data_IF_864717571861
#
_entry.id   IF_864717571861
#
_cell.length_a   1.000
_cell.length_b   1.000
_cell.length_c   1.000
_cell.angle_alpha   90.00
_cell.angle_beta   90.00
_cell.angle_gamma   90.00
#
_symmetry.space_group_name_H-M   'P 1'
#
loop_
_entity.id
_entity.type
_entity.pdbx_description
1 polymer ?
#
# COMPACT_ATOMS: atom_id res chain seq x y z
N UNK A 1 24.96 -6.21 -27.23
CA UNK A 1 23.56 -5.80 -26.18
C UNK A 1 23.86 -4.49 -25.68
N UNK A 2 22.93 -3.65 -26.06
CA UNK A 2 22.70 -2.40 -25.45
C UNK A 2 21.94 -2.26 -23.74
N UNK A 3 22.91 -2.14 -22.71
CA UNK A 3 22.07 -2.46 -21.87
C UNK A 3 20.77 -1.18 -21.32
N UNK A 4 19.55 -1.90 -21.68
CA UNK A 4 18.24 -0.94 -21.82
C UNK A 4 18.58 0.23 -20.21
N UNK A 5 18.98 1.47 -19.97
CA UNK A 5 19.30 1.97 -18.86
C UNK A 5 17.49 2.20 -18.13
N UNK A 6 17.40 1.21 -16.91
CA UNK A 6 15.76 1.38 -16.31
C UNK A 6 15.69 3.11 -16.02
N UNK A 7 14.71 3.16 -15.48
CA UNK A 7 14.06 4.33 -15.16
C UNK A 7 14.46 3.62 -13.59
N UNK A 8 14.82 5.03 -12.58
CA UNK A 8 15.35 4.64 -11.03
C UNK A 8 14.10 5.99 -10.61
N UNK A 9 12.84 6.01 -9.61
CA UNK A 9 12.88 7.38 -8.75
C UNK A 9 13.24 7.11 -7.39
N UNK A 10 13.89 7.79 -7.10
CA UNK A 10 14.39 8.12 -5.46
C UNK A 10 14.16 9.52 -4.82
N UNK A 11 13.82 9.73 -3.87
CA UNK A 11 13.51 10.94 -3.06
C UNK A 11 14.32 10.74 -1.78
N UNK A 12 14.61 12.02 -1.48
CA UNK A 12 15.65 12.52 -0.25
C UNK A 12 14.83 13.78 0.25
N UNK A 13 14.64 13.76 1.72
CA UNK A 13 14.03 14.83 3.06
C UNK A 13 14.97 14.85 3.60
N UNK A 14 15.41 16.04 4.08
CA UNK A 14 15.85 16.48 4.86
C UNK A 14 15.32 17.74 5.69
N UNK A 15 15.38 17.01 7.47
CA UNK A 15 14.94 18.47 8.04
C UNK A 15 16.17 19.30 8.75
N UNK A 16 16.03 20.46 8.47
CA UNK A 16 16.69 21.46 9.37
C UNK A 16 16.20 22.77 10.33
N UNK A 17 16.78 21.79 11.93
CA UNK A 17 16.77 23.20 12.54
C UNK A 17 17.68 24.39 12.96
N UNK A 18 17.06 25.34 13.05
CA UNK A 18 17.97 26.88 12.93
C UNK A 18 17.69 26.61 14.86
N UNK A 19 18.84 26.19 15.36
CA UNK A 19 18.80 26.79 16.91
C UNK A 19 19.52 28.13 16.86
N UNK A 20 18.65 28.88 17.12
CA UNK A 20 19.34 30.65 17.42
C UNK A 20 19.37 30.17 18.87
N UNK A 21 20.17 30.88 19.74
CA UNK A 21 19.96 31.39 21.20
C UNK A 21 19.45 32.55 21.09
N UNK A 22 18.13 32.37 21.93
CA UNK A 22 16.72 33.25 22.85
C UNK A 22 16.39 33.65 21.69
N UNK A 23 15.39 33.07 22.05
CA UNK A 23 13.41 33.93 21.97
C UNK A 23 13.00 33.76 20.23
N UNK A 24 13.55 33.26 19.46
CA UNK A 24 13.24 33.90 17.99
C UNK A 24 12.22 32.57 17.66
N UNK A 25 11.08 32.22 17.12
CA UNK A 25 10.44 31.72 16.87
C UNK A 25 10.85 30.63 15.85
N UNK A 26 11.03 28.79 16.07
CA UNK A 26 12.06 27.76 15.54
C UNK A 26 10.90 27.82 13.98
N UNK A 27 11.67 28.10 12.89
CA UNK A 27 11.12 28.06 11.38
C UNK A 27 11.77 26.45 10.95
N UNK A 28 10.45 25.02 11.02
CA UNK A 28 10.83 23.90 10.25
C UNK A 28 11.05 24.40 9.10
N UNK A 29 11.81 24.36 8.03
CA UNK A 29 12.22 24.12 6.92
C UNK A 29 12.39 22.88 6.25
N UNK A 30 11.19 22.45 5.79
CA UNK A 30 11.25 21.13 5.04
C UNK A 30 11.91 21.15 3.71
N UNK A 31 13.28 20.32 3.66
CA UNK A 31 13.51 20.55 1.82
C UNK A 31 13.32 18.76 1.27
N UNK A 32 12.27 18.65 0.85
CA UNK A 32 12.13 17.31 0.13
C UNK A 32 12.56 17.52 -1.39
N UNK A 33 13.18 16.70 -1.92
CA UNK A 33 14.11 16.51 -3.31
C UNK A 33 13.50 14.78 -3.34
N UNK A 34 12.85 14.90 -5.28
CA UNK A 34 12.90 13.86 -6.06
C UNK A 34 13.75 13.61 -6.90
N UNK A 35 14.39 12.65 -7.26
CA UNK A 35 15.29 12.28 -8.46
C UNK A 35 14.47 10.94 -9.74
N UNK A 36 14.68 11.30 -10.55
CA UNK A 36 14.05 10.62 -11.36
C UNK A 36 15.20 10.71 -12.13
N UNK A 37 16.07 9.20 -12.33
CA UNK A 37 16.61 9.05 -13.09
C UNK A 37 16.70 8.39 -14.67
N UNK A 38 16.07 8.98 -15.44
CA UNK A 38 15.58 8.34 -16.94
C UNK A 38 16.37 8.46 -18.12
N UNK A 39 17.14 6.78 -18.25
CA UNK A 39 18.06 6.62 -19.52
C UNK A 39 19.53 7.20 -18.94
N UNK A 40 19.72 7.45 -17.75
CA UNK A 40 20.70 7.41 -16.91
C UNK A 40 21.30 9.01 -17.05
N UNK A 41 20.38 9.83 -16.98
CA UNK A 41 20.03 11.07 -16.54
C UNK A 41 19.19 11.42 -15.73
N UNK A 42 19.78 12.52 -14.94
CA UNK A 42 19.48 12.43 -13.70
C UNK A 42 18.03 13.94 -13.43
N UNK A 43 17.07 14.08 -13.04
CA UNK A 43 15.89 14.93 -12.57
C UNK A 43 15.84 15.18 -11.86
N UNK A 44 15.72 16.20 -11.24
CA UNK A 44 15.85 16.60 -9.51
C UNK A 44 14.72 17.71 -9.40
N UNK A 45 13.93 17.74 -8.72
CA UNK A 45 12.89 18.15 -8.12
C UNK A 45 12.51 18.52 -6.56
N UNK A 46 13.10 19.96 -6.38
CA UNK A 46 12.97 20.58 -5.35
C UNK A 46 11.62 21.77 -5.11
N UNK A 47 11.41 21.47 -3.42
CA UNK A 47 10.44 21.83 -2.79
C UNK A 47 9.21 22.59 -3.52
N UNK A 48 8.87 21.43 -4.17
CA UNK A 48 7.74 20.91 -5.08
C UNK A 48 7.17 20.12 -4.48
N UNK A 49 7.11 18.68 -3.48
CA UNK A 49 6.89 18.03 -3.09
C UNK A 49 5.66 18.16 -2.14
N UNK A 50 5.67 19.55 -1.49
CA UNK A 50 3.96 19.60 -1.13
C UNK A 50 2.86 20.22 -1.66
N UNK A 51 2.73 20.55 -2.94
CA UNK A 51 2.50 20.85 -4.18
C UNK A 51 1.77 19.63 -4.91
N UNK A 52 2.30 18.87 -4.99
CA UNK A 52 2.52 17.85 -5.77
C UNK A 52 0.75 16.63 -5.45
N UNK A 53 -0.29 17.18 -6.20
CA UNK A 53 -1.61 16.78 -5.97
C UNK A 53 -1.61 15.72 -7.20
N UNK A 54 -0.78 15.08 -8.16
CA UNK A 54 -0.53 13.86 -8.86
C UNK A 54 0.46 13.24 -8.93
N UNK A 55 0.99 12.14 -9.22
CA UNK A 55 1.96 11.45 -9.02
C UNK A 55 1.81 10.57 -10.27
N UNK A 56 2.09 10.54 -11.40
CA UNK A 56 1.56 9.61 -12.98
C UNK A 56 2.97 8.95 -12.83
N UNK A 57 3.62 7.73 -13.01
CA UNK A 57 4.77 7.34 -13.39
C UNK A 57 4.28 5.91 -14.31
N UNK A 58 2.91 5.86 -14.70
CA UNK A 58 2.79 4.74 -15.05
C UNK A 58 3.41 3.97 -16.52
N UNK A 59 3.14 3.10 -16.88
CA UNK A 59 3.75 2.50 -18.53
C UNK A 59 5.21 3.01 -18.54
N UNK A 60 6.30 2.46 -17.37
CA UNK A 60 7.74 2.77 -17.63
C UNK A 60 8.46 1.27 -17.47
N UNK A 61 9.68 1.60 -17.16
CA UNK A 61 10.51 0.40 -16.60
C UNK A 61 10.86 1.15 -15.47
N UNK A 62 10.43 1.45 -14.40
CA UNK A 62 10.84 1.61 -13.24
C UNK A 62 10.95 0.61 -12.11
N UNK A 63 12.12 -0.01 -11.66
CA UNK A 63 12.23 -1.56 -10.80
C UNK A 63 12.48 -0.93 -9.78
N UNK A 64 13.37 -1.80 -8.71
CA UNK A 64 13.23 -1.82 -7.64
C UNK A 64 11.81 -1.27 -6.42
N UNK A 65 12.08 -1.43 -5.06
CA UNK A 65 10.86 -0.46 -3.93
C UNK A 65 10.74 0.83 -4.43
N UNK A 66 9.33 0.96 -4.22
CA UNK A 66 8.79 2.62 -3.78
C UNK A 66 9.47 3.00 -2.50
N UNK A 67 10.46 4.15 -2.84
CA UNK A 67 10.68 4.39 -1.82
C UNK A 67 9.88 5.23 -0.80
N UNK A 68 10.14 5.01 0.61
CA UNK A 68 8.90 5.47 1.73
C UNK A 68 8.49 6.94 1.84
N UNK A 69 9.68 7.87 1.02
CA UNK A 69 9.49 9.09 1.42
C UNK A 69 8.62 9.69 0.28
N UNK A 70 7.97 9.34 -0.71
CA UNK A 70 6.73 9.33 -1.54
C UNK A 70 5.49 9.46 -0.64
N UNK A 71 5.63 8.62 0.77
CA UNK A 71 4.10 8.78 1.17
C UNK A 71 4.24 10.00 2.28
N UNK A 72 5.71 10.94 2.05
CA UNK A 72 5.56 12.27 2.66
C UNK A 72 4.96 12.99 2.22
N UNK A 73 4.18 12.85 1.10
CA UNK A 73 3.54 13.74 -0.02
C UNK A 73 1.95 13.55 -0.29
N UNK A 74 1.64 13.97 1.30
CA UNK A 74 0.40 14.09 2.07
C UNK A 74 -0.70 15.11 1.18
N UNK A 75 -0.26 15.61 0.57
CA UNK A 75 -1.46 16.59 -0.84
C UNK A 75 -1.40 15.97 -1.67
N UNK A 76 -1.36 14.59 -1.95
CA UNK A 76 -1.56 13.68 -2.97
C UNK A 76 -2.73 13.40 -3.37
N UNK A 77 -3.58 13.60 -4.13
CA UNK A 77 -4.95 13.03 -4.81
C UNK A 77 -4.78 11.99 -5.29
N UNK A 78 -3.89 11.71 -6.51
CA UNK A 78 -3.78 10.47 -7.55
C UNK A 78 -2.39 10.57 -7.64
N UNK A 79 -2.11 8.91 -7.01
CA UNK A 79 -0.74 8.10 -7.25
C UNK A 79 -1.04 6.83 -8.38
N UNK A 80 -0.45 7.15 -9.71
CA UNK A 80 -0.32 5.72 -10.46
C UNK A 80 0.83 5.52 -11.15
N UNK A 81 1.48 4.43 -10.41
CA UNK A 81 2.43 3.50 -10.21
C UNK A 81 2.09 2.36 -11.49
N UNK A 82 1.59 2.06 -11.76
CA UNK A 82 1.44 1.42 -12.74
C UNK A 82 1.99 0.87 -13.97
N UNK A 83 1.94 -0.67 -14.51
CA UNK A 83 3.17 -1.25 -15.86
C UNK A 83 4.39 -0.44 -15.69
N UNK A 84 4.99 -1.33 -14.52
CA UNK A 84 6.43 -1.11 -14.02
C UNK A 84 6.57 -2.41 -13.34
N UNK A 85 8.27 -2.19 -13.21
CA UNK A 85 8.46 -3.36 -12.49
C UNK A 85 9.23 -3.32 -10.81
N UNK A 86 8.42 -2.67 -10.56
CA UNK A 86 8.40 -2.13 -9.26
C UNK A 86 7.97 -3.21 -8.20
N UNK A 87 9.05 -3.57 -7.47
CA UNK A 87 9.13 -4.36 -6.44
C UNK A 87 8.95 -4.33 -4.56
N UNK A 88 9.19 -5.17 -4.15
CA UNK A 88 9.07 -4.78 -2.61
C UNK A 88 7.59 -4.94 -1.66
N UNK A 89 7.12 -4.43 -0.84
CA UNK A 89 6.27 -4.85 -0.05
C UNK A 89 5.59 -2.84 -0.15
N UNK A 90 4.07 -3.08 0.12
CA UNK A 90 3.19 -2.10 0.04
C UNK A 90 3.41 -1.65 1.85
N UNK A 91 4.41 -0.58 1.89
CA UNK A 91 4.51 -0.26 3.33
C UNK A 91 3.35 0.98 4.07
N UNK A 92 3.31 -0.03 5.26
CA UNK A 92 1.81 0.63 6.33
C UNK A 92 1.98 1.87 6.17
N UNK A 93 3.32 2.92 5.89
CA UNK A 93 3.43 4.98 5.91
C UNK A 93 1.97 4.67 4.51
N UNK A 94 1.64 4.11 3.47
CA UNK A 94 1.13 4.56 2.47
C UNK A 94 -0.40 5.26 3.62
N UNK A 95 -1.01 4.86 4.66
CA UNK A 95 -1.99 5.57 5.42
C UNK A 95 -1.70 7.11 5.42
N UNK A 96 -0.77 7.45 5.38
CA UNK A 96 0.05 9.03 6.24
C UNK A 96 -1.31 9.82 5.01
N UNK A 97 -1.04 8.99 3.67
CA UNK A 97 -1.61 9.50 1.99
C UNK A 97 -3.03 10.07 2.21
N UNK A 98 -3.87 10.90 3.39
CA UNK A 98 -4.93 11.28 3.64
C UNK A 98 -6.07 12.14 2.57
N UNK A 99 -5.31 12.81 1.81
CA UNK A 99 -6.12 13.15 0.22
C UNK A 99 -6.08 12.21 -0.65
N UNK A 100 -5.52 11.25 -0.86
CA UNK A 100 -5.41 10.14 -1.94
C UNK A 100 -6.84 9.63 -2.23
N UNK A 101 -7.39 9.86 -3.34
CA UNK A 101 -8.74 9.47 -3.78
C UNK A 101 -8.49 8.37 -4.82
N UNK A 102 -7.60 8.54 -5.23
CA UNK A 102 -7.18 7.39 -6.42
C UNK A 102 -5.44 6.79 -6.13
N UNK A 103 -5.46 5.66 -6.32
CA UNK A 103 -4.56 4.60 -6.46
C UNK A 103 -4.12 3.14 -7.34
N UNK A 104 -3.47 3.87 -8.35
CA UNK A 104 -3.03 2.45 -9.23
C UNK A 104 -1.81 2.19 -9.23
N UNK A 105 -1.69 0.73 -8.32
CA UNK A 105 -0.35 0.28 -7.93
C UNK A 105 -0.42 -1.53 -9.29
N UNK A 106 -0.94 -1.45 -10.27
CA UNK A 106 -1.50 -2.71 -11.07
C UNK A 106 -0.23 -3.02 -11.77
N UNK A 107 0.02 -3.95 -12.17
CA UNK A 107 0.97 -4.65 -12.76
C UNK A 107 2.44 -4.62 -12.65
N UNK A 108 2.79 -4.56 -11.65
CA UNK A 108 4.26 -4.43 -10.98
C UNK A 108 4.69 -6.33 -10.05
N UNK A 109 5.09 -6.09 -9.59
CA UNK A 109 5.45 -7.50 -8.90
C UNK A 109 5.82 -7.10 -7.30
N UNK A 110 4.51 -6.07 -6.66
CA UNK A 110 4.58 -5.94 -5.37
C UNK A 110 4.25 -7.37 -4.62
N UNK A 111 4.78 -7.56 -3.47
CA UNK A 111 4.57 -8.82 -3.08
C UNK A 111 4.37 -8.82 -1.14
N UNK A 112 4.11 -9.61 -0.53
CA UNK A 112 3.60 -9.64 0.67
C UNK A 112 1.86 -8.93 1.31
N UNK A 113 1.40 -9.10 1.65
CA UNK A 113 0.34 -8.34 2.35
C UNK A 113 -0.02 -7.28 2.29
N UNK A 114 -1.40 -6.66 1.89
CA UNK A 114 -2.15 -5.52 2.08
C UNK A 114 -2.38 -5.02 3.08
N UNK A 115 -1.15 -3.66 3.63
CA UNK A 115 -0.87 -3.14 5.03
C UNK A 115 -2.73 -3.04 5.23
N UNK A 116 -2.80 -3.03 6.57
CA UNK A 116 -4.44 -2.79 6.99
C UNK A 116 -4.23 -1.05 6.96
N UNK A 117 -3.20 -0.48 7.04
CA UNK A 117 -3.23 1.12 6.84
C UNK A 117 -3.24 1.79 5.67
N UNK A 118 -3.78 0.78 4.68
CA UNK A 118 -3.78 1.04 3.90
C UNK A 118 -5.93 1.52 3.58
N UNK A 119 -6.38 1.05 4.59
CA UNK A 119 -7.51 1.34 4.95
C UNK A 119 -7.93 2.39 5.60
N UNK A 120 -6.77 3.58 6.06
CA UNK A 120 -6.99 4.95 6.87
C UNK A 120 -7.17 5.69 5.74
N UNK A 121 -7.25 5.53 4.16
CA UNK A 121 -7.44 6.39 3.09
C UNK A 121 -8.78 6.58 2.97
N UNK A 122 -9.23 7.88 3.66
CA UNK A 122 -10.34 8.22 4.00
C UNK A 122 -11.26 8.67 2.33
N UNK A 123 -10.57 9.14 1.98
CA UNK A 123 -11.02 9.82 0.24
C UNK A 123 -10.75 8.48 -0.58
N UNK A 124 -10.22 7.84 -0.29
CA UNK A 124 -10.09 6.49 -1.63
C UNK A 124 -11.07 5.80 -2.26
N UNK A 125 -11.38 6.29 -3.73
CA UNK A 125 -12.77 6.06 -4.31
C UNK A 125 -12.19 4.74 -5.71
N UNK A 126 -10.76 5.00 -5.92
CA UNK A 126 -10.90 4.18 -6.67
C UNK A 126 -9.39 3.19 -6.24
N UNK A 127 -8.88 2.41 -6.62
CA UNK A 127 -7.74 1.24 -6.61
C UNK A 127 -7.52 0.76 -7.57
N UNK A 128 -6.58 0.32 -7.61
CA UNK A 128 -6.35 -1.22 -8.48
C UNK A 128 -4.74 -1.48 -8.36
N UNK A 129 -5.03 -2.85 -7.41
CA UNK A 129 -3.93 -3.48 -6.77
C UNK A 129 -3.20 -4.97 -7.73
N UNK A 130 -3.90 -4.81 -8.52
CA UNK A 130 -4.30 -6.35 -9.78
C UNK A 130 -2.69 -6.63 -10.72
N UNK A 131 -3.07 -7.73 -10.66
CA UNK A 131 -1.66 -8.24 -11.36
C UNK A 131 -0.26 -7.54 -10.52
N UNK A 132 0.11 -8.02 -9.27
CA UNK A 132 0.88 -8.37 -8.51
C UNK A 132 1.40 -9.85 -7.89
N UNK A 133 1.82 -9.88 -7.38
CA UNK A 133 2.56 -11.26 -6.45
C UNK A 133 2.09 -10.90 -4.94
N UNK A 134 1.10 -9.86 -4.45
CA UNK A 134 0.66 -10.10 -3.12
C UNK A 134 -0.39 -11.24 -2.84
N UNK A 135 0.02 -11.18 -1.57
CA UNK A 135 -0.51 -12.46 -0.43
C UNK A 135 -1.32 -12.57 1.01
N UNK A 136 -2.02 -12.91 0.69
CA UNK A 136 -2.77 -13.18 2.46
C UNK A 136 -4.35 -12.58 2.11
N UNK A 137 -4.71 -12.49 3.64
CA UNK A 137 -5.96 -11.79 3.70
C UNK A 137 -5.82 -10.17 3.11
N UNK A 138 -7.30 -9.55 2.32
CA UNK A 138 -7.71 -8.69 2.42
C UNK A 138 -8.53 -8.23 3.92
N UNK A 139 -7.73 -7.09 4.32
CA UNK A 139 -7.99 -6.28 5.56
C UNK A 139 -9.45 -6.34 5.72
N UNK A 140 -10.21 -7.47 6.59
CA UNK A 140 -11.29 -7.29 6.73
C UNK A 140 -11.98 -6.44 7.47
N UNK A 141 -13.20 -5.75 7.55
CA UNK A 141 -14.16 -5.10 8.25
C UNK A 141 -13.79 -3.70 8.01
N UNK A 142 -13.04 -3.24 6.93
CA UNK A 142 -12.57 -2.44 6.39
C UNK A 142 -12.79 -1.65 5.17
N UNK A 143 -12.96 -0.75 4.58
CA UNK A 143 -13.08 -0.60 3.38
C UNK A 143 -12.66 -0.79 2.25
N UNK A 144 -11.77 -1.38 2.19
CA UNK A 144 -11.06 -2.16 1.31
C UNK A 144 -11.88 -3.55 0.59
N UNK A 145 -13.25 -3.69 1.65
CA UNK A 145 -13.21 -5.09 0.79
C UNK A 145 -14.93 -4.58 0.20
N UNK A 146 -15.26 -3.38 0.22
CA UNK A 146 -15.76 -2.82 -0.93
C UNK A 146 -15.66 -2.44 -2.34
N UNK A 147 -14.57 -2.61 -2.46
CA UNK A 147 -13.95 -2.46 -4.20
C UNK A 147 -14.11 -3.85 -4.98
N UNK A 148 -14.21 -3.40 -5.75
CA UNK A 148 -14.47 -4.98 -6.70
C UNK A 148 -13.44 -5.83 -6.69
N UNK A 149 -13.30 -7.42 -6.66
CA UNK A 149 -12.74 -8.17 -7.27
C UNK A 149 -12.05 -7.96 -7.81
N UNK A 150 -12.32 -7.34 -9.22
CA UNK A 150 -10.81 -7.26 -10.10
C UNK A 150 -10.05 -6.69 -9.55
N UNK A 151 -10.05 -5.33 -8.70
CA UNK A 151 -9.02 -4.59 -8.19
C UNK A 151 -8.02 -5.45 -7.41
N UNK A 152 -8.29 -6.49 -7.36
CA UNK A 152 -7.33 -7.30 -6.64
C UNK A 152 -6.96 -8.92 -7.31
N UNK A 153 -7.27 -9.08 -8.69
CA UNK A 153 -7.13 -10.09 -9.58
C UNK A 153 -5.73 -10.07 -9.77
N UNK A 154 -5.37 -11.44 -10.41
CA UNK A 154 -3.93 -12.01 -10.51
C UNK A 154 -2.54 -11.69 -9.71
N UNK A 155 -3.20 -11.97 -8.28
CA UNK A 155 -2.35 -11.96 -6.94
C UNK A 155 -3.01 -13.46 -6.52
N UNK A 156 -2.14 -13.64 -5.27
CA UNK A 156 -2.21 -14.84 -4.37
C UNK A 156 -3.07 -14.28 -2.96
N UNK A 157 -3.65 -13.27 -3.01
CA UNK A 157 -4.75 -12.57 -1.99
C UNK A 157 -6.10 -13.63 -2.11
N UNK A 158 -6.54 -13.64 -1.08
CA UNK A 158 -8.17 -14.04 0.01
C UNK A 158 -8.70 -13.56 0.39
N UNK A 159 -9.95 -14.16 0.78
CA UNK A 159 -11.17 -13.45 1.41
C UNK A 159 -11.62 -12.15 0.83
N UNK A 160 -12.75 -11.58 1.16
CA UNK A 160 -13.80 -10.69 0.65
C UNK A 160 -13.09 -9.78 0.23
N UNK A 161 -13.19 -8.93 -0.92
CA UNK A 161 -14.14 -9.48 -2.12
C UNK A 161 -14.01 -10.99 -2.97
N UNK A 162 -12.92 -11.10 -2.89
CA UNK A 162 -12.43 -12.45 -3.77
C UNK A 162 -13.47 -13.63 -2.79
N UNK A 163 -13.49 -14.42 -3.84
CA UNK A 163 -14.35 -15.98 -3.55
C UNK A 163 -13.43 -17.02 -3.08
N UNK A 164 -12.13 -16.84 -3.01
CA UNK A 164 -11.43 -17.85 -2.46
C UNK A 164 -10.97 -17.45 -0.82
N UNK A 165 -11.31 -18.47 -0.05
CA UNK A 165 -10.69 -18.59 1.09
C UNK A 165 -9.30 -18.96 1.54
N UNK A 166 -8.99 -18.88 2.85
CA UNK A 166 -7.55 -18.95 2.99
C UNK A 166 -7.49 -20.92 3.25
N UNK A 167 -6.40 -20.85 2.91
CA UNK A 167 -5.98 -22.46 2.77
C UNK A 167 -6.58 -22.91 4.38
N UNK A 168 -5.54 -22.45 5.15
CA UNK A 168 -5.57 -23.25 6.96
C UNK A 168 -7.25 -22.55 7.36
N UNK A 169 -8.16 -21.86 7.27
CA UNK A 169 -8.78 -21.93 7.53
C UNK A 169 -10.30 -22.86 7.51
N UNK A 170 -9.77 -23.69 6.75
CA UNK A 170 -10.76 -25.57 6.64
C UNK A 170 -10.42 -26.04 7.50
N UNK A 171 -8.99 -26.03 8.66
CA UNK A 171 -8.14 -26.87 9.92
C UNK A 171 -8.96 -26.42 10.87
N UNK A 172 -9.90 -25.48 11.14
CA UNK A 172 -10.50 -24.93 12.14
C UNK A 172 -11.93 -25.18 13.18
N UNK A 173 -12.28 -26.15 12.25
CA UNK A 173 -13.58 -27.05 12.44
C UNK A 173 -13.52 -27.73 13.06
N UNK A 174 -12.91 -27.96 14.47
CA UNK A 174 -12.66 -29.17 15.43
C UNK A 174 -13.89 -29.90 15.32
N UNK A 175 -13.81 -31.38 15.77
CA UNK A 175 -15.12 -31.87 15.56
C UNK A 175 -16.26 -31.70 16.42
N UNK A 176 -17.57 -31.71 15.63
CA UNK A 176 -18.89 -31.03 16.04
C UNK A 176 -18.81 -31.83 17.80
N UNK A 177 -19.08 -30.80 19.12
CA UNK A 177 -19.76 -31.28 19.94
C UNK A 177 -21.29 -31.84 20.08
N UNK A 178 -21.80 -32.90 19.37
CA UNK A 178 -22.76 -34.01 19.52
C UNK A 178 -22.13 -34.73 20.01
N UNK A 179 -23.50 -35.49 21.31
CA UNK A 179 -23.66 -36.44 22.10
C UNK A 179 -22.89 -36.74 23.06
N UNK A 180 -23.82 -37.20 24.08
CA UNK A 180 -24.06 -37.79 25.53
C UNK A 180 -23.31 -36.95 26.70
N UNK A 181 -24.57 -36.39 27.33
CA UNK A 181 -24.80 -36.89 28.83
C UNK A 181 -26.72 -36.10 28.87
N UNK A 182 -27.22 -36.58 28.51
CA UNK A 182 -28.61 -36.50 29.22
C UNK A 182 -28.82 -37.13 30.43
N UNK A 183 -28.54 -36.73 32.21
CA UNK A 183 -28.55 -37.29 32.95
C UNK A 183 -30.13 -37.71 33.17
N UNK A 184 -29.73 -38.87 33.39
CA UNK A 184 -31.35 -40.09 33.95
C UNK A 184 -32.05 -39.39 35.64
N UNK A 185 -33.21 -39.04 34.91
CA UNK A 185 -34.40 -38.89 35.96
C UNK A 185 -34.95 -39.87 35.52
N UNK A 186 -34.91 -40.82 36.84
CA UNK A 186 -35.58 -42.24 37.23
C UNK A 186 -37.21 -41.40 37.80
N UNK A 187 -37.96 -42.01 37.47
CA UNK A 187 -39.49 -42.23 38.05
C UNK A 187 -39.39 -43.41 39.01
N UNK A 188 -39.82 -42.96 39.74
CA UNK A 188 -40.18 -44.52 40.84
C UNK A 188 -41.83 -44.60 40.73
N UNK A 189 -42.65 -45.11 40.38
CA UNK A 189 -44.03 -45.85 41.05
C UNK A 189 -43.55 -46.87 41.84
#
# INVERSE_FOLDING_TARGET
MAQEKSAVLSTHSNYYFAVEGGSALVFLDYFGQAVLTWKGSQYKYQNTLALVTMLDLSSNKLGGEVPDEIMDLVGLIAMNLSRNNLTGQITPKIGQLKSLGFLDFSRNQFFGGIPSSLSHLSDLSVMDLSYNNLSGKIPSGTQLQSFNASTYAGNELCGLPLPNKRPDEDSALGPGKDDANIQKMRINL
#
